data_IF_344941667460
#
_entry.id   IF_344941667460
#
_cell.length_a   1.000
_cell.length_b   1.000
_cell.length_c   1.000
_cell.angle_alpha   90.00
_cell.angle_beta   90.00
_cell.angle_gamma   90.00
#
_symmetry.space_group_name_H-M   'P 1'
#
loop_
_entity.id
_entity.type
_entity.pdbx_description
1 polymer ?
#
# COMPACT_ATOMS: atom_id res chain seq x y z
N UNK A 1 2.45 17.94 -7.65
CA UNK A 1 1.06 16.74 -7.71
C UNK A 1 1.11 16.02 -6.44
N UNK A 2 0.67 15.96 -5.42
CA UNK A 2 0.83 15.89 -4.61
C UNK A 2 -0.02 14.60 -4.08
N UNK A 3 0.09 13.68 -4.17
CA UNK A 3 -0.69 12.11 -3.84
C UNK A 3 -0.59 12.22 -2.47
N UNK A 4 -1.98 11.69 -1.67
CA UNK A 4 -1.93 12.08 -0.21
C UNK A 4 -3.08 10.75 0.30
N UNK A 5 -2.94 10.19 1.43
CA UNK A 5 -3.79 9.00 2.47
C UNK A 5 -4.55 9.99 3.36
N UNK A 6 -5.80 9.85 3.22
CA UNK A 6 -6.63 10.76 4.64
C UNK A 6 -7.21 9.68 5.35
N UNK A 7 -6.33 9.74 6.20
CA UNK A 7 -7.71 8.47 7.63
C UNK A 7 -7.39 9.16 8.91
N UNK A 8 -8.30 8.86 10.32
CA UNK A 8 -7.94 8.88 11.05
C UNK A 8 -6.73 8.82 12.11
N UNK A 9 -6.68 9.65 13.26
CA UNK A 9 -5.29 9.00 14.00
C UNK A 9 -5.93 7.93 14.51
N UNK A 10 -6.88 7.09 15.11
CA UNK A 10 -7.17 6.57 15.66
C UNK A 10 -6.96 5.26 14.77
N UNK A 11 -7.35 4.82 13.34
CA UNK A 11 -7.04 4.27 11.88
C UNK A 11 -5.89 3.65 12.32
N UNK A 12 -4.43 4.74 11.78
CA UNK A 12 -3.30 4.99 11.32
C UNK A 12 -2.83 4.49 12.45
N UNK A 13 -2.90 4.94 14.05
CA UNK A 13 -2.76 3.94 15.36
C UNK A 13 -2.90 2.32 15.31
N UNK A 14 -4.15 2.30 14.99
CA UNK A 14 -4.70 0.63 14.52
C UNK A 14 -3.68 0.05 13.96
N UNK A 15 -3.40 0.73 12.20
CA UNK A 15 -2.78 0.23 11.68
C UNK A 15 -1.28 -0.56 12.38
N UNK A 16 -0.61 0.41 12.86
CA UNK A 16 0.44 0.49 13.57
C UNK A 16 0.52 -0.56 14.45
N UNK A 17 -0.70 -0.75 15.00
CA UNK A 17 -0.43 -2.19 16.22
C UNK A 17 -0.62 -3.24 15.25
N UNK A 18 -1.91 -3.06 14.60
CA UNK A 18 -1.04 -4.35 13.24
C UNK A 18 0.14 -4.80 12.67
N UNK A 19 0.52 -3.83 11.91
CA UNK A 19 1.71 -3.79 11.68
C UNK A 19 3.22 -4.22 12.24
N UNK A 20 2.88 -3.73 13.62
CA UNK A 20 4.31 -4.01 14.46
C UNK A 20 3.65 -5.09 15.60
N UNK A 21 3.24 -6.40 15.44
CA UNK A 21 2.86 -7.11 16.75
C UNK A 21 4.12 -7.35 17.92
N UNK A 22 4.06 -6.92 18.70
CA UNK A 22 5.53 -7.47 19.54
C UNK A 22 5.92 -9.27 19.39
N UNK A 23 6.82 -8.88 19.21
CA UNK A 23 7.95 -10.07 19.26
C UNK A 23 7.79 -10.98 18.14
N UNK A 24 6.87 -10.22 16.92
CA UNK A 24 6.91 -10.97 15.40
C UNK A 24 7.53 -10.00 14.44
N UNK A 25 8.75 -10.68 13.74
CA UNK A 25 9.12 -10.00 13.17
C UNK A 25 9.19 -10.50 11.28
N UNK A 26 7.96 -11.34 11.05
CA UNK A 26 7.23 -11.15 9.94
C UNK A 26 6.42 -10.36 9.22
N UNK A 27 6.51 -10.03 7.86
CA UNK A 27 5.57 -9.24 7.37
C UNK A 27 4.50 -9.20 8.00
N UNK A 28 3.60 -7.90 7.89
CA UNK A 28 2.11 -7.69 7.80
C UNK A 28 1.95 -6.57 7.19
N UNK A 29 0.48 -6.90 6.86
CA UNK A 29 -0.04 -6.06 5.57
C UNK A 29 -1.53 -6.02 5.90
N UNK A 30 -2.25 -5.18 5.34
CA UNK A 30 -3.78 -5.19 4.86
C UNK A 30 -3.89 -4.04 3.96
N UNK A 31 -5.22 -3.68 3.36
CA UNK A 31 -5.76 -2.97 2.82
C UNK A 31 -6.50 -1.89 3.10
N UNK A 32 -6.59 -0.71 2.42
CA UNK A 32 -7.57 0.88 2.75
C UNK A 32 -8.91 0.53 1.75
N UNK A 33 -9.90 0.68 1.99
CA UNK A 33 -11.15 0.81 1.13
C UNK A 33 -11.21 2.68 1.11
N UNK A 34 -11.17 3.55 -0.38
CA UNK A 34 -10.70 4.47 0.06
C UNK A 34 -11.53 4.75 -1.17
N UNK A 35 -12.80 5.92 -0.61
CA UNK A 35 -13.08 6.93 -2.37
C UNK A 35 -11.68 7.88 -2.49
N UNK A 36 -11.54 8.20 -3.84
CA UNK A 36 -10.70 9.07 -4.31
C UNK A 36 -11.57 10.07 -4.36
N UNK A 37 -10.24 11.55 -4.86
CA UNK A 37 -10.56 12.73 -5.38
C UNK A 37 -9.91 12.47 -6.28
N UNK A 38 -9.91 12.72 -7.82
CA UNK A 38 -9.24 13.57 -8.52
C UNK A 38 -9.04 14.68 -8.98
N UNK A 39 -9.94 15.81 -8.14
CA UNK A 39 -9.30 17.02 -8.34
C UNK A 39 -7.58 17.31 -7.32
N UNK A 40 -7.98 16.32 -6.35
CA UNK A 40 -7.14 17.03 -4.85
C UNK A 40 -5.44 15.69 -4.79
N UNK A 41 -6.20 14.78 -5.24
CA UNK A 41 -5.60 13.47 -5.86
C UNK A 41 -5.12 13.09 -4.19
N UNK A 42 -6.44 12.54 -3.11
CA UNK A 42 -6.64 12.13 -2.25
C UNK A 42 -7.07 11.16 -2.16
N UNK A 43 -6.64 10.16 -1.71
CA UNK A 43 -7.43 8.88 -1.16
C UNK A 43 -8.11 9.07 0.33
N UNK A 44 -9.18 8.92 0.47
CA UNK A 44 -10.22 9.25 1.87
C UNK A 44 -10.47 8.12 2.09
N UNK A 45 -9.86 7.35 2.96
CA UNK A 45 -10.01 5.83 3.83
C UNK A 45 -11.29 6.27 4.49
N UNK A 46 -12.02 4.82 3.82
CA UNK A 46 -13.39 4.76 4.60
C UNK A 46 -13.27 3.42 5.73
N UNK A 47 -12.57 2.42 4.66
CA UNK A 47 -12.67 1.64 5.77
C UNK A 47 -11.15 0.92 5.72
N UNK A 48 -10.62 0.19 6.91
CA UNK A 48 -9.18 -0.53 6.60
C UNK A 48 -9.37 -1.81 7.42
N UNK A 49 -8.90 -3.18 6.16
CA UNK A 49 -9.08 -4.50 6.48
C UNK A 49 -7.70 -5.15 6.78
N UNK A 50 -7.06 -5.40 8.09
CA UNK A 50 -6.30 -6.14 8.92
C UNK A 50 -6.21 -7.34 8.23
N UNK A 51 -5.19 -7.67 7.27
CA UNK A 51 -4.99 -9.36 7.04
C UNK A 51 -4.61 -10.37 8.34
N UNK A 52 -5.06 -11.34 7.86
CA UNK A 52 -4.71 -12.41 9.15
C UNK A 52 -4.01 -13.49 8.46
N UNK A 53 -3.04 -14.63 9.49
CA UNK A 53 -2.46 -15.33 8.90
C UNK A 53 -3.12 -16.72 7.55
N UNK A 54 -4.51 -16.61 7.58
CA UNK A 54 -5.10 -17.31 6.82
C UNK A 54 -5.24 -16.75 5.32
N UNK A 55 -4.95 -15.55 5.22
CA UNK A 55 -5.23 -14.52 4.15
C UNK A 55 -4.01 -14.89 3.39
N UNK A 56 -3.27 -14.99 3.99
CA UNK A 56 -1.43 -15.01 3.20
C UNK A 56 -1.55 -16.97 2.65
N UNK A 57 -0.58 -17.01 1.57
CA UNK A 57 -0.34 -17.81 0.74
C UNK A 57 0.93 -18.56 1.08
N UNK A 58 1.99 -17.34 1.65
CA UNK A 58 3.02 -17.26 2.11
C UNK A 58 3.32 -16.00 3.06
N UNK A 59 3.77 -16.13 4.13
CA UNK A 59 3.83 -14.77 5.54
C UNK A 59 5.41 -15.36 5.71
N UNK A 60 6.16 -14.32 4.71
CA UNK A 60 7.57 -14.20 5.85
C UNK A 60 8.25 -13.18 6.04
N UNK A 61 9.52 -12.85 6.43
CA UNK A 61 10.25 -11.87 7.06
C UNK A 61 10.33 -10.81 6.01
N UNK A 62 10.32 -11.15 4.76
CA UNK A 62 10.76 -10.17 3.60
C UNK A 62 9.88 -10.60 2.05
N UNK A 63 8.76 -11.46 2.69
CA UNK A 63 8.37 -11.62 1.61
C UNK A 63 6.66 -12.29 1.83
N UNK A 64 5.73 -11.62 0.69
CA UNK A 64 4.21 -11.68 1.06
C UNK A 64 3.20 -12.32 0.09
N UNK A 65 2.56 -13.03 0.17
CA UNK A 65 1.26 -13.65 -1.11
C UNK A 65 0.11 -13.70 -0.50
N UNK A 66 -0.40 -13.12 -1.44
CA UNK A 66 -1.89 -13.08 -0.42
C UNK A 66 -2.47 -14.48 -1.32
N UNK A 67 -3.37 -15.41 -0.59
CA UNK A 67 -4.09 -16.33 -1.48
C UNK A 67 -5.15 -16.01 -2.38
N UNK A 68 -5.86 -16.68 -3.52
CA UNK A 68 -6.37 -16.42 -4.10
C UNK A 68 -7.84 -15.74 -3.77
N UNK A 69 -8.23 -16.40 -2.41
CA UNK A 69 -9.76 -16.50 -2.26
C UNK A 69 -10.09 -14.86 -1.28
N UNK A 70 -8.44 -14.89 -0.61
CA UNK A 70 -8.37 -13.21 0.12
C UNK A 70 -8.39 -12.12 -1.35
N UNK A 71 -7.61 -12.50 -2.30
CA UNK A 71 -7.31 -11.52 -3.65
C UNK A 71 -8.86 -11.07 -4.00
N UNK A 72 -9.66 -12.51 -4.27
CA UNK A 72 -10.88 -12.61 -4.99
C UNK A 72 -12.09 -11.65 -4.34
N UNK A 73 -11.80 -11.78 -2.62
CA UNK A 73 -12.63 -11.12 -1.84
C UNK A 73 -12.35 -9.84 -1.09
N UNK A 74 -10.89 -9.18 -1.54
CA UNK A 74 -10.94 -7.69 -1.89
C UNK A 74 -11.32 -7.14 -3.12
N UNK A 75 -11.22 -7.34 -4.16
CA UNK A 75 -11.63 -6.71 -5.38
C UNK A 75 -13.45 -7.05 -5.49
N UNK A 76 -13.78 -7.74 -4.97
CA UNK A 76 -15.20 -8.21 -4.98
C UNK A 76 -15.76 -7.18 -3.57
N UNK A 77 -15.01 -6.77 -2.48
CA UNK A 77 -15.84 -5.83 -1.85
C UNK A 77 -15.17 -4.20 -2.06
N UNK A 78 -13.99 -3.89 -2.81
CA UNK A 78 -14.12 -2.48 -3.58
C UNK A 78 -14.73 -2.59 -4.50
N UNK A 79 -15.19 -3.47 -5.49
CA UNK A 79 -15.83 -3.31 -6.25
C UNK A 79 -17.34 -2.81 -5.80
N UNK A 80 -18.36 -3.71 -4.85
CA UNK A 80 -18.85 -3.34 -4.57
C UNK A 80 -19.40 -2.19 -3.37
N UNK A 81 -18.05 -1.64 -3.24
CA UNK A 81 -17.80 -0.62 -1.99
C UNK A 81 -18.03 0.96 -3.48
N UNK A 82 -17.90 0.39 -5.04
CA UNK A 82 -16.67 1.83 -5.07
C UNK A 82 -15.68 2.37 -4.92
N UNK A 83 -14.66 1.57 -4.31
CA UNK A 83 -13.67 1.69 -3.57
C UNK A 83 -12.48 2.01 -4.29
N UNK A 84 -11.19 2.75 -4.18
CA UNK A 84 -10.03 2.77 -5.07
C UNK A 84 -9.11 1.54 -3.50
N UNK A 85 -8.09 1.08 -3.92
CA UNK A 85 -7.25 0.48 -2.92
C UNK A 85 -6.23 0.86 -2.75
N UNK A 86 -5.75 1.02 -1.59
CA UNK A 86 -4.10 0.95 -1.10
C UNK A 86 -3.66 -0.26 -0.01
N UNK A 87 -2.70 -0.63 -1.13
CA UNK A 87 -2.15 -1.99 -0.17
C UNK A 87 -1.44 -1.07 1.05
N UNK A 88 -1.11 -1.96 1.82
CA UNK A 88 0.03 -1.26 3.08
C UNK A 88 0.27 -2.67 3.55
N UNK A 89 1.69 -2.95 3.55
CA UNK A 89 2.46 -3.68 4.65
C UNK A 89 3.90 -2.98 5.13
N UNK A 90 4.54 -4.10 6.26
CA UNK A 90 5.85 -3.45 6.80
C UNK A 90 7.27 -4.28 6.61
N UNK A 91 8.26 -3.70 6.37
CA UNK A 91 9.41 -4.16 6.65
C UNK A 91 10.20 -4.39 7.97
N UNK A 92 10.20 -5.72 8.80
CA UNK A 92 10.06 -5.20 10.30
C UNK A 92 11.79 -5.03 10.05
N UNK A 93 11.89 -4.08 10.64
CA UNK A 93 13.84 -3.96 11.09
C UNK A 93 14.22 -3.02 10.25
N UNK A 94 13.82 -2.38 8.52
CA UNK A 94 14.65 -1.50 8.34
C UNK A 94 14.22 -0.27 8.55
N UNK A 95 15.08 0.68 8.64
CA UNK A 95 15.03 2.17 8.78
C UNK A 95 15.16 2.72 8.11
N UNK A 96 15.27 2.44 6.64
CA UNK A 96 15.11 3.47 5.05
C UNK A 96 14.21 2.67 4.58
N UNK A 97 13.18 2.63 4.77
CA UNK A 97 12.12 1.54 4.21
C UNK A 97 12.13 2.30 2.66
N UNK A 98 11.88 0.73 1.57
CA UNK A 98 11.77 1.47 0.87
C UNK A 98 10.96 -0.33 0.13
N UNK A 99 10.30 0.05 -1.26
CA UNK A 99 10.03 -1.50 -1.45
C UNK A 99 10.38 -1.78 -2.33
N UNK A 100 10.69 -3.55 -2.08
CA UNK A 100 11.69 -4.36 -2.66
C UNK A 100 11.82 -4.57 -3.81
N UNK A 101 12.79 -5.27 -4.54
CA UNK A 101 12.47 -6.14 -5.70
C UNK A 101 11.25 -6.85 -6.35
N UNK A 102 11.12 -7.44 -5.14
CA UNK A 102 9.88 -8.70 -5.19
C UNK A 102 8.65 -7.88 -4.81
N UNK A 103 8.22 -6.96 -4.15
CA UNK A 103 7.31 -6.09 -4.15
C UNK A 103 7.15 -5.38 -5.32
N UNK A 104 8.14 -4.78 -6.01
CA UNK A 104 7.89 -4.57 -7.41
C UNK A 104 7.46 -5.68 -8.42
N UNK A 105 8.03 -6.20 -8.27
CA UNK A 105 7.44 -7.37 -9.51
C UNK A 105 6.50 -7.56 -9.15
N UNK A 106 5.89 -7.69 -7.63
CA UNK A 106 4.51 -8.28 -7.58
C UNK A 106 3.45 -7.37 -8.28
N UNK A 107 4.18 -6.11 -7.91
CA UNK A 107 2.95 -4.23 -8.14
C UNK A 107 2.74 -4.53 -9.93
N UNK A 108 4.08 -5.15 -10.61
CA UNK A 108 3.85 -5.07 -11.95
C UNK A 108 2.82 -6.03 -12.68
N UNK A 109 2.53 -7.37 -11.74
CA UNK A 109 2.01 -7.90 -12.03
C UNK A 109 -0.13 -7.79 -11.49
N UNK A 110 0.28 -7.52 -9.97
CA UNK A 110 -0.77 -7.42 -9.67
C UNK A 110 -1.79 -5.80 -10.34
N UNK A 111 -0.98 -5.30 -9.87
CA UNK A 111 -1.94 -3.43 -9.70
C UNK A 111 -2.60 -3.74 -11.45
N UNK A 112 -2.30 -3.92 -12.61
CA UNK A 112 -3.09 -3.73 -13.44
C UNK A 112 -4.03 -4.52 -13.72
N UNK A 113 -4.37 -5.64 -13.41
CA UNK A 113 -5.40 -6.79 -12.96
C UNK A 113 -6.06 -5.90 -11.90
N UNK A 114 -5.52 -5.52 -10.91
CA UNK A 114 -6.43 -5.19 -9.65
C UNK A 114 -8.04 -3.85 -10.09
N UNK A 115 -6.64 -2.96 -10.77
CA UNK A 115 -7.61 -1.53 -12.03
C UNK A 115 -7.90 -1.71 -12.71
N UNK A 116 -7.92 -3.30 -13.64
CA UNK A 116 -8.69 -3.52 -14.66
C UNK A 116 -10.43 -3.60 -14.02
N UNK A 117 -10.06 -4.81 -12.99
CA UNK A 117 -11.63 -5.24 -12.66
C UNK A 117 -12.27 -4.05 -11.89
N UNK A 118 -11.38 -3.20 -10.71
CA UNK A 118 -11.70 -1.90 -10.42
C UNK A 118 -11.90 -0.57 -11.40
N UNK A 119 -12.45 -1.03 -12.75
CA UNK A 119 -12.68 0.14 -13.92
C UNK A 119 -11.87 1.14 -13.70
N UNK A 120 -10.40 0.69 -13.71
CA UNK A 120 -9.25 1.69 -13.64
C UNK A 120 -9.26 3.00 -12.58
N UNK A 121 -9.77 2.41 -11.31
CA UNK A 121 -9.85 3.34 -10.18
C UNK A 121 -8.24 3.25 -9.82
N UNK A 122 -7.95 4.91 -8.84
CA UNK A 122 -6.39 4.15 -8.70
C UNK A 122 -6.13 3.10 -7.76
N UNK A 123 -4.91 3.41 -7.26
CA UNK A 123 -3.89 1.92 -7.01
C UNK A 123 -2.78 2.16 -5.81
N UNK A 124 -2.79 2.13 -4.55
CA UNK A 124 -1.45 2.98 -4.01
C UNK A 124 -1.18 2.09 -3.21
N UNK A 125 -0.25 1.76 -2.71
CA UNK A 125 0.79 1.17 -1.67
C UNK A 125 1.65 1.50 -1.05
N UNK A 126 1.83 0.81 0.56
CA UNK A 126 2.71 2.10 1.35
C UNK A 126 3.21 0.59 1.77
N UNK A 127 4.44 0.98 2.41
CA UNK A 127 5.24 0.22 3.13
C UNK A 127 5.88 0.96 4.34
N UNK A 128 5.48 0.32 5.15
CA UNK A 128 6.23 0.83 6.67
C UNK A 128 7.44 0.16 7.46
N UNK A 129 8.52 1.16 7.65
CA UNK A 129 9.27 0.82 8.79
C UNK A 129 8.90 1.04 10.26
N UNK A 130 10.02 0.95 11.01
CA UNK A 130 9.13 1.00 12.56
C UNK A 130 9.36 2.65 12.78
N UNK A 131 9.92 3.45 12.00
CA UNK A 131 10.43 4.81 12.28
C UNK A 131 9.82 6.05 10.86
N UNK A 132 9.13 4.95 9.56
CA UNK A 132 9.35 5.98 8.44
C UNK A 132 8.42 5.19 7.37
N UNK A 133 7.79 6.01 6.58
CA UNK A 133 6.62 5.34 5.83
C UNK A 133 7.16 5.79 4.11
N UNK A 134 6.69 4.66 3.29
CA UNK A 134 7.06 5.06 1.65
C UNK A 134 6.03 4.68 1.14
N UNK A 135 5.70 5.60 0.04
CA UNK A 135 4.58 4.99 -1.17
C UNK A 135 4.82 4.86 -2.69
N UNK A 136 3.87 4.55 -3.03
CA UNK A 136 3.26 4.88 -4.64
C UNK A 136 1.83 4.90 -4.93
N UNK A 137 1.61 5.37 -5.68
CA UNK A 137 0.39 5.55 -6.71
C UNK A 137 0.11 5.15 -7.59
N UNK A 138 -0.83 4.88 -8.51
CA UNK A 138 -1.17 4.56 -10.17
C UNK A 138 -2.19 4.88 -10.04
N UNK A 139 -2.68 6.13 -10.55
CA UNK A 139 -4.02 7.50 -10.98
C UNK A 139 -4.25 6.80 -11.68
N UNK A 140 -3.54 7.05 -13.26
CA UNK A 140 -4.11 7.40 -14.58
C UNK A 140 -3.46 6.24 -15.60
N UNK A 141 -3.87 5.67 -16.67
CA UNK A 141 -3.49 5.02 -17.35
C UNK A 141 -1.66 4.84 -17.67
N UNK A 142 -0.99 5.97 -16.79
CA UNK A 142 0.40 5.77 -17.13
C UNK A 142 0.55 4.20 -16.21
N UNK A 143 1.80 3.54 -17.11
CA UNK A 143 2.49 2.04 -15.98
C UNK A 143 3.15 2.43 -15.17
N UNK A 144 3.84 3.96 -14.74
CA UNK A 144 4.53 4.13 -13.64
C UNK A 144 3.67 4.61 -12.45
N UNK A 145 4.16 4.00 -11.25
CA UNK A 145 3.26 4.75 -10.02
C UNK A 145 4.28 6.33 -10.03
N UNK A 146 3.44 7.27 -9.10
CA UNK A 146 4.21 8.36 -8.61
C UNK A 146 4.05 8.02 -7.42
N UNK A 147 4.66 9.19 -6.99
CA UNK A 147 5.46 9.20 -5.10
C UNK A 147 3.99 9.26 -4.70
N UNK A 148 3.68 8.42 -3.45
CA UNK A 148 2.52 9.16 -2.05
C UNK A 148 3.66 10.48 -1.67
N UNK A 149 3.08 11.08 -1.32
CA UNK A 149 3.29 12.05 -0.33
C UNK A 149 3.69 12.16 1.28
N UNK A 150 2.29 11.33 1.73
CA UNK A 150 2.67 11.48 2.94
C UNK A 150 0.80 10.77 3.33
N UNK A 151 0.87 10.61 4.91
CA UNK A 151 -0.39 9.92 5.49
C UNK A 151 -0.85 11.33 6.01
N UNK A 152 -2.23 11.88 6.02
CA UNK A 152 -2.51 12.85 6.76
C UNK A 152 -3.77 11.88 7.45
N UNK A 153 -3.45 12.23 9.05
CA UNK A 153 -4.24 11.74 9.97
C UNK A 153 -5.55 12.84 10.59
N UNK A 154 -5.49 14.21 10.47
CA UNK A 154 -5.92 15.05 10.83
C UNK A 154 -5.39 15.71 11.85
N UNK A 155 -4.62 15.32 12.65
CA UNK A 155 -3.46 15.50 13.72
C UNK A 155 -2.60 15.99 13.27
N UNK A 156 -2.04 14.81 12.53
CA UNK A 156 -0.35 15.14 11.63
C UNK A 156 -0.22 14.93 10.59
N UNK A 157 0.62 15.17 9.94
CA UNK A 157 0.92 14.85 8.17
C UNK A 157 2.14 14.05 8.67
N UNK A 158 2.37 12.94 8.42
CA UNK A 158 3.67 11.79 8.00
C UNK A 158 4.10 12.10 6.65
N UNK A 159 5.09 12.44 6.17
CA UNK A 159 5.92 12.29 5.05
C UNK A 159 5.90 10.87 4.68
N UNK A 160 5.93 10.59 3.58
CA UNK A 160 6.92 9.64 3.25
C UNK A 160 8.66 9.89 2.96
N UNK A 161 8.93 8.60 2.33
CA UNK A 161 10.65 9.15 2.62
C UNK A 161 11.24 9.12 1.07
N UNK A 162 10.07 8.29 0.01
CA UNK A 162 10.67 8.85 -1.31
C UNK A 162 11.92 8.23 -2.09
N UNK A 163 12.45 7.04 -0.95
CA UNK A 163 13.30 6.06 -0.88
C UNK A 163 13.03 5.09 -2.16
N UNK A 164 11.44 4.37 -2.51
CA UNK A 164 11.20 4.16 -3.70
C UNK A 164 11.32 4.69 -4.83
N UNK A 165 11.19 5.81 -4.78
CA UNK A 165 10.78 6.25 -6.17
C UNK A 165 12.51 7.10 -6.92
N UNK A 166 13.14 7.23 -5.40
CA UNK A 166 14.67 7.24 -5.80
C UNK A 166 15.48 5.44 -6.52
N UNK A 167 14.84 4.94 -5.91
CA UNK A 167 15.49 3.28 -6.19
C UNK A 167 14.93 3.21 -7.87
N UNK A 168 13.50 3.45 -7.90
CA UNK A 168 12.87 3.64 -9.32
C UNK A 168 13.32 4.09 -9.95
N UNK A 169 13.63 5.61 -10.22
CA UNK A 169 14.58 6.33 -10.99
C UNK A 169 15.77 6.25 -11.10
N UNK A 170 16.50 5.23 -10.12
CA UNK A 170 18.10 4.61 -10.82
C UNK A 170 17.95 3.30 -11.32
N UNK A 171 16.98 3.19 -11.67
CA UNK A 171 16.56 1.87 -12.89
C UNK A 171 16.87 0.15 -11.73
N UNK A 172 16.80 0.88 -10.62
CA UNK A 172 17.21 -0.42 -9.41
C UNK A 172 16.16 -1.51 -9.93
N UNK A 173 14.66 -1.37 -10.58
CA UNK A 173 13.52 -2.22 -10.66
C UNK A 173 13.66 -2.88 -12.51
N UNK A 174 14.47 -2.34 -13.05
CA UNK A 174 14.54 -2.62 -14.45
C UNK A 174 15.88 -3.65 -15.02
N UNK A 175 16.26 -4.17 -14.00
CA UNK A 175 17.82 -4.98 -14.23
C UNK A 175 17.14 -6.44 -14.41
N UNK A 176 15.88 -6.61 -15.02
CA UNK A 176 15.61 -7.86 -15.06
C UNK A 176 15.29 -8.14 -16.46
#
# INVERSE_FOLDING_TARGET
>A
MDVSIHMSAAMHADILLHLFPKGDRREQGGFLFCSYDDETQIFNVREWLPLTSSDYASQERDYLELCDTTRASLIKKAHDMDAALVEIHCHPGQQKVAFSLADWMGFKDFVPHIRWRLKGRPYAALVYGYQCIDGFAWIDQQKLPINVTGINTGQAFHSTTGNSMNALSRGFYEKI
#
